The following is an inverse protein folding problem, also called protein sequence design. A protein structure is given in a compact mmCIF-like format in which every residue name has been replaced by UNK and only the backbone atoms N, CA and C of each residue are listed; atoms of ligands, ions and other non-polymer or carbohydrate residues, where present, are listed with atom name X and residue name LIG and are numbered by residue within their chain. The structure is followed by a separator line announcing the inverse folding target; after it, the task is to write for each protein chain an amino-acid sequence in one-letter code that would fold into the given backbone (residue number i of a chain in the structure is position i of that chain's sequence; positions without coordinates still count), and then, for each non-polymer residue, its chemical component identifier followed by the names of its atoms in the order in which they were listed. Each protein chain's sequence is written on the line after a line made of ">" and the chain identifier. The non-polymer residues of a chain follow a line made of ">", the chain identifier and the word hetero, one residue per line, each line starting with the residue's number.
data_IF_158080151298
#
_entry.id   IF_158080151298
#
_cell.length_a   1.000
_cell.length_b   1.000
_cell.length_c   1.000
_cell.angle_alpha   90.00
_cell.angle_beta   90.00
_cell.angle_gamma   90.00
#
_symmetry.space_group_name_H-M   'P 1'
#
loop_
_entity.id
_entity.type
_entity.pdbx_description
1 polymer ?
#
# COMPACT_ATOMS: atom_id res chain seq x y z
N UNK A 1 31.34 7.88 -7.05
CA UNK A 1 30.52 7.15 -5.95
C UNK A 1 29.45 8.09 -6.65
N UNK A 2 28.15 7.04 -6.83
CA UNK A 2 27.13 7.45 -7.46
C UNK A 2 26.69 7.80 -5.67
N UNK A 3 26.20 9.75 -5.84
CA UNK A 3 25.48 10.32 -4.67
C UNK A 3 24.28 9.34 -4.54
N UNK A 4 24.19 8.31 -3.59
CA UNK A 4 22.73 7.74 -3.24
C UNK A 4 21.83 9.15 -2.72
N UNK A 5 20.63 9.09 -3.70
CA UNK A 5 19.74 10.02 -3.18
C UNK A 5 19.23 9.05 -2.21
N UNK A 6 19.23 8.85 -0.91
CA UNK A 6 18.98 8.35 -0.22
C UNK A 6 17.55 8.86 0.75
N UNK A 7 16.62 8.50 1.00
CA UNK A 7 15.44 9.21 1.90
C UNK A 7 15.94 9.23 2.99
N UNK A 8 15.69 10.85 3.72
CA UNK A 8 15.88 11.23 4.77
C UNK A 8 15.18 10.84 6.07
N UNK A 9 15.33 10.84 7.26
CA UNK A 9 14.30 10.99 8.19
C UNK A 9 13.02 12.09 8.25
N UNK A 10 13.49 12.89 8.41
CA UNK A 10 12.27 14.17 7.62
C UNK A 10 11.40 13.72 6.46
N UNK A 11 11.80 13.01 5.48
CA UNK A 11 11.39 12.54 4.52
C UNK A 11 10.06 11.62 4.73
N UNK A 12 10.55 10.90 5.74
CA UNK A 12 9.82 9.73 5.99
C UNK A 12 9.01 9.80 7.01
N UNK A 13 9.56 10.77 7.95
CA UNK A 13 8.40 11.29 9.03
C UNK A 13 7.25 11.84 8.39
N UNK A 14 7.45 12.60 7.23
CA UNK A 14 6.62 13.52 7.06
C UNK A 14 5.59 12.81 5.54
N UNK A 15 6.70 11.28 5.04
CA UNK A 15 5.70 10.48 4.61
C UNK A 15 4.86 9.61 5.29
N UNK A 16 5.32 9.05 6.66
CA UNK A 16 4.14 8.60 7.50
C UNK A 16 3.29 9.36 8.05
N UNK A 17 3.31 10.73 8.14
CA UNK A 17 2.01 11.48 8.27
C UNK A 17 1.05 11.94 7.58
N UNK A 18 1.26 11.79 6.13
CA UNK A 18 1.00 12.07 5.06
C UNK A 18 -0.24 10.62 4.71
N UNK A 19 0.38 9.10 4.95
CA UNK A 19 0.20 8.04 4.75
C UNK A 19 -1.17 8.01 5.97
N UNK A 20 -1.33 8.88 6.81
CA UNK A 20 -2.39 8.97 8.54
C UNK A 20 -3.35 9.28 7.53
N UNK A 21 -3.74 9.63 6.37
CA UNK A 21 -4.78 10.53 5.59
C UNK A 21 -5.24 9.70 4.69
N UNK A 22 -6.40 8.63 4.83
CA UNK A 22 -6.48 7.39 4.02
C UNK A 22 -6.86 7.91 2.09
N UNK A 23 -7.44 9.42 1.93
CA UNK A 23 -7.48 9.06 0.06
C UNK A 23 -5.88 9.64 -0.06
N UNK A 24 -4.99 10.76 0.98
CA UNK A 24 -3.87 11.27 0.43
C UNK A 24 -3.00 9.91 0.38
N UNK A 25 -2.90 9.14 0.97
CA UNK A 25 -2.26 7.97 1.14
C UNK A 25 -2.18 7.04 -0.38
N UNK A 26 -3.47 6.79 -0.72
CA UNK A 26 -3.93 6.09 -1.69
C UNK A 26 -3.38 6.76 -3.25
N UNK A 27 -3.20 7.99 -3.34
CA UNK A 27 -3.49 8.17 -4.07
C UNK A 27 -1.09 8.88 -4.23
N UNK A 28 -1.07 9.30 -3.17
CA UNK A 28 0.68 9.70 -2.83
C UNK A 28 0.96 8.34 -3.30
N UNK A 29 0.96 6.92 -2.76
CA UNK A 29 0.99 5.24 -3.16
C UNK A 29 1.26 5.59 -4.91
N UNK A 30 0.59 6.00 -5.40
CA UNK A 30 0.66 5.85 -7.09
C UNK A 30 1.64 6.99 -7.56
N UNK A 31 1.54 8.37 -7.01
CA UNK A 31 2.69 9.20 -7.26
C UNK A 31 3.81 8.80 -6.96
N UNK A 32 4.21 7.87 -5.73
CA UNK A 32 5.51 7.67 -5.38
C UNK A 32 6.18 6.85 -6.07
N UNK A 33 4.88 5.57 -6.39
CA UNK A 33 5.13 4.32 -7.47
C UNK A 33 5.20 4.46 -8.89
N UNK A 34 5.21 5.25 -9.28
CA UNK A 34 4.92 5.51 -10.51
C UNK A 34 5.58 6.77 -11.16
N UNK A 35 5.56 7.58 -10.83
CA UNK A 35 6.46 8.85 -11.01
C UNK A 35 7.81 8.80 -10.85
N UNK A 36 8.49 9.30 -12.09
CA UNK A 36 9.82 9.37 -12.72
C UNK A 36 10.64 10.15 -11.77
N UNK A 37 10.32 11.02 -10.73
CA UNK A 37 11.12 12.23 -9.55
C UNK A 37 10.88 11.63 -8.46
N UNK A 38 10.76 10.31 -7.82
CA UNK A 38 10.68 9.66 -6.36
C UNK A 38 12.09 9.08 -6.50
N UNK A 39 12.52 9.00 -5.12
CA UNK A 39 13.95 8.55 -4.93
C UNK A 39 13.72 7.05 -5.00
N UNK A 40 14.18 5.90 -5.65
CA UNK A 40 13.99 4.70 -6.01
C UNK A 40 13.85 3.97 -4.94
N UNK A 41 14.24 4.21 -3.42
CA UNK A 41 13.59 3.47 -2.54
C UNK A 41 12.13 3.81 -1.86
N UNK A 42 11.53 5.32 -2.07
CA UNK A 42 10.79 5.23 -1.62
C UNK A 42 9.38 4.33 -2.98
N UNK A 43 10.00 5.26 -4.37
CA UNK A 43 8.94 4.56 -5.10
C UNK A 43 8.74 2.82 -5.09
N UNK A 44 10.10 1.96 -4.84
CA UNK A 44 9.85 0.88 -4.77
C UNK A 44 8.82 0.53 -3.23
N UNK A 45 9.37 1.25 -2.31
CA UNK A 45 7.86 1.35 -0.87
C UNK A 45 6.68 1.39 -1.68
N UNK A 46 6.86 2.34 -2.25
CA UNK A 46 5.18 2.72 -2.73
C UNK A 46 4.65 1.42 -3.38
N UNK A 47 5.47 0.63 -4.53
CA UNK A 47 4.82 0.16 -5.55
C UNK A 47 4.79 -1.81 -4.47
N UNK A 48 5.51 -2.01 -3.28
CA UNK A 48 5.33 -3.09 -2.22
C UNK A 48 4.03 -2.86 -1.38
N UNK A 49 3.77 -1.79 -0.80
CA UNK A 49 2.72 -1.13 -0.40
C UNK A 49 1.66 -1.28 -0.93
N UNK A 50 1.50 -1.10 -2.42
CA UNK A 50 0.24 -1.31 -3.08
C UNK A 50 0.57 -2.79 -3.67
N UNK A 51 0.69 -3.19 -3.70
CA UNK A 51 1.22 -4.68 -3.96
C UNK A 51 0.42 -5.53 -2.48
N UNK A 52 1.13 -5.11 -1.53
CA UNK A 52 0.42 -5.42 -0.08
C UNK A 52 -1.20 -5.70 0.01
N UNK A 53 -1.47 -4.26 -0.70
CA UNK A 53 -2.67 -3.32 -0.39
C UNK A 53 -3.47 -4.50 -1.61
N UNK A 54 -3.19 -4.86 -2.17
CA UNK A 54 -3.96 -5.80 -3.96
C UNK A 54 -4.24 -7.19 -2.93
N UNK A 55 -3.14 -7.63 -2.45
CA UNK A 55 -3.23 -9.31 -1.53
C UNK A 55 -4.32 -9.06 -0.76
N UNK A 56 -4.08 -8.21 0.41
CA UNK A 56 -4.82 -8.39 0.86
C UNK A 56 -6.45 -7.81 1.13
N UNK A 57 -6.71 -7.25 -0.18
CA UNK A 57 -8.21 -6.92 -0.54
C UNK A 57 -8.54 -8.57 -1.41
N UNK A 58 -7.68 -9.31 -1.86
CA UNK A 58 -7.93 -10.88 -2.58
C UNK A 58 -8.27 -11.67 -1.66
N UNK A 59 -7.09 -11.58 -0.55
CA UNK A 59 -7.17 -12.68 0.63
C UNK A 59 -9.03 -12.26 1.55
N UNK A 60 -8.83 -10.60 1.65
CA UNK A 60 -10.82 -10.74 2.24
C UNK A 60 -11.66 -11.32 1.59
N UNK A 61 -11.81 -11.19 0.01
CA UNK A 61 -13.03 -11.15 -0.92
C UNK A 61 -13.04 -13.14 -0.57
N UNK A 62 -11.91 -13.71 -0.50
CA UNK A 62 -11.51 -15.06 -0.29
C UNK A 62 -12.50 -15.58 0.63
N UNK A 63 -11.87 -14.49 2.11
CA UNK A 63 -12.22 -15.07 3.62
C UNK A 63 -14.14 -15.16 3.60
N UNK A 64 -14.23 -13.89 2.88
CA UNK A 64 -15.88 -13.52 2.76
C UNK A 64 -16.68 -14.43 2.31
N UNK A 65 -16.00 -14.53 1.07
CA UNK A 65 -17.49 -15.75 0.29
C UNK A 65 -17.13 -17.08 0.93
N UNK A 66 -15.79 -17.52 1.51
CA UNK A 66 -15.67 -18.85 2.81
C UNK A 66 -17.35 -18.60 3.16
N UNK A 67 -17.09 -17.52 4.09
CA UNK A 67 -17.92 -17.31 5.25
C UNK A 67 -19.11 -17.17 5.21
N UNK A 68 -19.85 -16.43 4.08
CA UNK A 68 -20.79 -16.55 3.43
C UNK A 68 -21.33 -17.86 2.92
N UNK A 69 -21.04 -18.19 2.33
CA UNK A 69 -21.28 -19.55 1.98
C UNK A 69 -21.51 -21.09 3.13
N UNK A 70 -20.50 -20.85 4.12
CA UNK A 70 -20.56 -21.47 4.94
C UNK A 70 -22.03 -21.36 6.01
N UNK A 71 -21.87 -19.92 6.47
CA UNK A 71 -23.27 -19.31 6.90
C UNK A 71 -24.47 -19.57 6.28
N UNK A 72 -24.73 -19.86 4.46
CA UNK A 72 -25.85 -19.93 3.98
C UNK A 72 -26.09 -21.70 4.30
N UNK A 73 -25.20 -22.18 4.90
CA UNK A 73 -25.38 -24.06 4.51
C UNK A 73 -25.70 -24.34 6.17
N UNK A 74 -25.32 -23.68 6.65
CA UNK A 74 -26.09 -23.89 8.64
C UNK A 74 -27.08 -23.38 8.57
N UNK A 75 -27.78 -22.45 7.83
CA UNK A 75 -29.28 -22.07 8.44
C UNK A 75 -30.49 -22.78 7.44
N UNK A 76 -29.85 -24.19 6.30
CA UNK A 76 -31.02 -24.80 5.80
C UNK A 76 -31.61 -26.16 6.86
#
# INVERSE_FOLDING_TARGET
>A
MEERKEVTFGEWFLTLFLMAIPIVNLVLLFVWGFGSNTKTSKSNWAKASLAWMAIAVVFYLVVFVILLGTGINLSR
#
